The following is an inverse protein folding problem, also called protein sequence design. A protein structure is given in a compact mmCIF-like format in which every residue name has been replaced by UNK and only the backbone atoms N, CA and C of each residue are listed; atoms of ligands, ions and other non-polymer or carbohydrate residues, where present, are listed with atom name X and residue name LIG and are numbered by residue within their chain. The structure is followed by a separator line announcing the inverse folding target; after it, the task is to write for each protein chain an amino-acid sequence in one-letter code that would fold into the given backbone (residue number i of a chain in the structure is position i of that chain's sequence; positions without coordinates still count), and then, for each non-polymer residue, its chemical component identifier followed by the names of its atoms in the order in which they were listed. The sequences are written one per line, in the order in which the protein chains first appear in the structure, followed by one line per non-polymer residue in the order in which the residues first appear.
data_IF_731508465547
#
_entry.id   IF_731508465547
#
_cell.length_a   1.000
_cell.length_b   1.000
_cell.length_c   1.000
_cell.angle_alpha   90.00
_cell.angle_beta   90.00
_cell.angle_gamma   90.00
#
_symmetry.space_group_name_H-M   'P 1'
#
loop_
_entity.id
_entity.type
_entity.pdbx_description
1 polymer ?
#
# COMPACT_ATOMS: atom_id res chain seq x y z
N UNK A 1 -14.86 14.12 10.70
CA UNK A 1 -14.79 12.72 9.84
C UNK A 1 -13.12 13.14 9.59
N UNK A 2 -12.54 11.90 8.71
CA UNK A 2 -11.37 11.53 7.86
C UNK A 2 -11.78 11.57 7.42
N UNK A 3 -11.52 11.85 6.28
CA UNK A 3 -12.03 12.40 4.49
C UNK A 3 -11.10 11.25 3.68
N UNK A 4 -11.66 10.46 3.29
CA UNK A 4 -10.72 9.55 2.53
C UNK A 4 -10.52 9.88 0.94
N UNK A 5 -9.73 9.82 0.33
CA UNK A 5 -9.44 10.33 -0.96
C UNK A 5 -8.76 9.47 -2.10
N UNK A 6 -9.42 8.73 -2.96
CA UNK A 6 -8.88 8.18 -3.68
C UNK A 6 -8.20 8.78 -5.17
N UNK A 7 -7.06 8.85 -5.09
CA UNK A 7 -6.58 9.41 -6.73
C UNK A 7 -5.91 8.31 -7.78
N UNK A 8 -6.83 8.33 -8.85
CA UNK A 8 -6.11 7.44 -9.80
C UNK A 8 -5.49 7.92 -10.74
N UNK A 9 -4.23 7.42 -11.26
CA UNK A 9 -3.50 7.88 -12.03
C UNK A 9 -3.88 8.06 -13.90
N UNK A 10 -4.66 6.61 -13.73
CA UNK A 10 -5.00 6.97 -15.32
C UNK A 10 -3.68 5.70 -15.54
N UNK A 11 -3.29 5.75 -16.99
CA UNK A 11 -2.20 4.80 -17.81
C UNK A 11 -0.98 6.05 -18.03
N UNK A 12 -0.45 6.01 -17.50
CA UNK A 12 0.98 6.48 -17.70
C UNK A 12 2.32 6.02 -18.69
N UNK A 13 3.28 6.72 -18.90
CA UNK A 13 4.14 6.09 -19.98
C UNK A 13 5.24 5.47 -18.84
N UNK A 14 6.13 4.72 -18.66
CA UNK A 14 7.26 4.30 -18.16
C UNK A 14 7.94 5.81 -17.84
N UNK A 15 8.36 6.25 -18.70
CA UNK A 15 9.34 7.76 -18.89
C UNK A 15 8.20 8.86 -17.50
N UNK A 16 7.00 8.43 -17.30
CA UNK A 16 6.54 9.28 -16.03
C UNK A 16 6.60 9.19 -15.26
N UNK A 17 7.52 7.84 -14.40
CA UNK A 17 7.84 7.12 -12.88
C UNK A 17 8.89 8.06 -12.56
N UNK A 18 9.35 8.92 -13.05
CA UNK A 18 9.92 10.18 -11.85
C UNK A 18 9.27 11.07 -11.57
N UNK A 19 8.01 11.45 -11.86
CA UNK A 19 7.03 12.14 -11.36
C UNK A 19 6.15 11.29 -9.97
N UNK A 20 6.33 10.23 -10.07
CA UNK A 20 5.89 9.09 -8.70
C UNK A 20 6.92 9.42 -8.05
N UNK A 21 8.14 8.76 -8.33
CA UNK A 21 8.97 8.79 -7.60
C UNK A 21 9.42 10.39 -7.06
N UNK A 22 9.32 11.51 -7.51
CA UNK A 22 9.11 12.96 -7.07
C UNK A 22 8.35 12.62 -5.30
N UNK A 23 6.79 12.40 -5.90
CA UNK A 23 5.89 12.87 -4.57
C UNK A 23 5.97 11.38 -3.94
N UNK A 24 6.75 10.23 -4.20
CA UNK A 24 6.60 9.10 -3.03
C UNK A 24 8.45 9.11 -2.84
N UNK A 25 9.03 9.78 -2.89
CA UNK A 25 11.21 9.38 -2.74
C UNK A 25 11.17 8.35 -1.58
N UNK A 26 10.35 9.31 -0.70
CA UNK A 26 10.92 8.69 0.86
C UNK A 26 9.82 8.16 1.69
N UNK A 27 9.32 7.25 0.59
CA UNK A 27 7.93 6.45 1.53
C UNK A 27 8.69 5.08 1.27
N UNK A 28 8.07 4.32 2.66
CA UNK A 28 8.79 2.77 1.95
C UNK A 28 7.69 1.70 1.12
N UNK A 29 8.65 1.51 0.54
CA UNK A 29 7.90 0.50 -0.71
C UNK A 29 8.25 -0.53 -0.74
N UNK A 30 7.27 -1.77 -0.94
CA UNK A 30 7.55 -3.42 -1.22
C UNK A 30 7.18 -3.68 -2.86
N UNK A 31 7.72 -4.62 -3.18
CA UNK A 31 7.58 -5.33 -4.62
C UNK A 31 8.52 -6.36 -4.62
N UNK A 32 7.74 -7.35 -5.83
CA UNK A 32 9.01 -8.52 -6.14
C UNK A 32 8.93 -8.23 -7.53
N UNK A 33 10.70 -8.83 -8.11
CA UNK A 33 10.92 -9.18 -9.26
C UNK A 33 11.75 -10.24 -9.07
N UNK A 34 12.48 -10.14 -10.34
CA UNK A 34 13.56 -11.46 -10.68
C UNK A 34 14.05 -11.67 -9.66
N UNK A 35 14.41 -10.60 -8.58
CA UNK A 35 16.40 -10.58 -7.85
C UNK A 35 15.31 -10.87 -6.90
N UNK A 36 14.08 -11.04 -6.61
CA UNK A 36 13.47 -11.52 -4.83
C UNK A 36 12.41 -10.44 -4.75
N UNK A 37 12.20 -10.21 -3.29
CA UNK A 37 11.32 -9.43 -2.53
C UNK A 37 12.06 -8.04 -2.04
N UNK A 38 11.30 -7.26 -2.11
CA UNK A 38 12.04 -5.77 -1.63
C UNK A 38 11.49 -4.97 -0.75
N UNK A 39 12.00 -4.13 0.38
CA UNK A 39 11.24 -3.80 1.41
C UNK A 39 12.19 -2.60 1.27
N UNK A 40 11.92 -1.76 1.05
CA UNK A 40 13.09 -0.28 1.54
C UNK A 40 12.05 1.03 0.29
N UNK A 41 13.32 2.12 0.16
CA UNK A 41 12.50 3.21 -0.10
C UNK A 41 11.82 2.74 -1.95
N UNK A 42 11.06 4.14 -1.73
CA UNK A 42 10.19 3.80 -3.46
C UNK A 42 12.06 3.84 -4.30
N UNK A 43 11.69 3.13 -5.58
CA UNK A 43 12.83 3.14 -6.52
C UNK A 43 13.03 4.11 -7.75
N UNK A 44 14.07 4.65 -7.74
CA UNK A 44 14.30 5.60 -8.49
C UNK A 44 13.82 5.34 -9.83
N UNK A 45 13.84 4.48 -10.57
CA UNK A 45 13.21 4.17 -12.01
C UNK A 45 12.22 2.66 -11.48
N UNK A 46 11.27 2.75 -12.38
CA UNK A 46 9.93 1.77 -12.28
C UNK A 46 10.43 0.45 -12.32
N UNK A 47 10.56 -0.51 -11.20
CA UNK A 47 11.15 -1.79 -11.01
C UNK A 47 10.25 -2.84 -12.22
N UNK A 48 11.36 -4.10 -12.48
CA UNK A 48 10.63 -5.23 -13.59
C UNK A 48 9.75 -6.09 -12.57
N UNK A 49 8.62 -5.21 -11.66
CA UNK A 49 7.98 -6.45 -11.19
C UNK A 49 6.01 -5.82 -11.91
N UNK A 50 5.22 -6.28 -11.22
CA UNK A 50 3.97 -6.77 -11.98
C UNK A 50 3.26 -5.54 -10.82
N UNK A 51 3.71 -5.38 -9.39
CA UNK A 51 3.03 -4.57 -8.83
C UNK A 51 3.86 -4.15 -7.77
N UNK A 52 3.81 -2.85 -6.94
CA UNK A 52 4.71 -2.45 -6.07
C UNK A 52 3.28 -1.44 -5.51
N UNK A 53 3.59 -1.70 -3.60
CA UNK A 53 2.96 -1.01 -3.02
C UNK A 53 4.02 0.01 -2.10
N UNK A 54 3.43 1.04 -1.97
CA UNK A 54 3.92 2.24 -1.13
C UNK A 54 3.24 2.73 -0.37
N UNK A 55 4.15 2.98 1.11
CA UNK A 55 3.51 3.63 2.01
C UNK A 55 4.11 5.40 2.58
N UNK A 56 3.11 6.01 3.17
CA UNK A 56 3.91 6.77 4.35
C UNK A 56 2.83 7.14 5.27
N UNK A 57 2.79 7.55 6.37
CA UNK A 57 1.75 8.05 7.63
C UNK A 57 0.99 8.55 6.59
N UNK A 58 -0.45 8.22 6.82
CA UNK A 58 -2.07 8.77 6.10
C UNK A 58 -2.01 8.64 4.63
N UNK A 59 -1.06 7.57 3.82
CA UNK A 59 -1.00 7.84 2.85
C UNK A 59 -0.14 6.43 2.26
N UNK A 60 -1.43 5.83 1.55
CA UNK A 60 -0.81 4.53 0.40
C UNK A 60 -0.81 4.60 -1.00
N UNK A 61 -0.35 4.05 -1.44
CA UNK A 61 -0.03 3.66 -3.28
C UNK A 61 0.09 2.17 -3.25
N UNK A 62 -0.44 2.49 -4.70
CA UNK A 62 -0.63 0.97 -5.50
C UNK A 62 -0.30 1.19 -6.44
N UNK A 63 0.97 0.77 -7.04
CA UNK A 63 1.32 0.40 -9.17
C UNK A 63 1.62 -1.02 -9.60
N UNK A 64 0.18 -0.76 -10.67
CA UNK A 64 1.02 -2.08 -11.32
C UNK A 64 1.24 -1.48 -12.46
N UNK A 65 2.40 -2.47 -13.02
CA UNK A 65 3.40 -1.88 -13.62
C UNK A 65 3.81 -3.48 -14.99
N UNK A 66 3.60 -2.09 -15.90
CA UNK A 66 3.08 -3.25 -17.51
C UNK A 66 3.81 -2.65 -18.76
N UNK A 67 5.19 -3.02 -18.71
CA UNK A 67 5.73 -1.91 -19.54
C UNK A 67 5.47 -2.22 -20.80
N UNK A 68 5.17 -1.02 -21.74
CA UNK A 68 6.07 0.30 -21.38
C UNK A 68 5.24 1.26 -20.90
N UNK A 69 4.07 0.77 -19.57
CA UNK A 69 3.65 1.70 -18.91
C UNK A 69 2.72 1.20 -17.25
N UNK A 70 2.78 2.09 -16.84
CA UNK A 70 2.24 1.76 -15.12
C UNK A 70 0.42 2.56 -14.69
N UNK A 71 -0.20 1.97 -14.01
CA UNK A 71 -1.05 2.76 -13.45
C UNK A 71 -0.90 2.35 -11.53
N UNK A 72 -1.02 4.06 -11.53
CA UNK A 72 -1.40 3.56 -10.10
C UNK A 72 -2.56 4.24 -9.17
N UNK A 73 -2.96 3.44 -7.98
CA UNK A 73 -3.75 4.71 -6.91
C UNK A 73 -3.40 4.52 -6.02
N UNK A 74 -3.01 5.94 -5.37
CA UNK A 74 -3.30 6.80 -4.24
C UNK A 74 -3.95 7.00 -3.18
N UNK A 75 -4.02 6.53 -2.03
CA UNK A 75 -5.43 6.63 -0.77
C UNK A 75 -4.71 7.38 0.26
N UNK A 76 -5.14 9.03 0.03
CA UNK A 76 -4.88 9.74 1.15
C UNK A 76 -6.18 10.13 2.32
N UNK A 77 -5.72 10.49 3.56
CA UNK A 77 -6.51 10.95 4.86
C UNK A 77 -6.45 12.24 4.48
N UNK A 78 -5.19 12.86 3.79
CA UNK A 78 -5.37 14.17 3.73
C UNK A 78 -4.96 14.80 2.03
N UNK A 79 -5.67 16.19 1.89
CA UNK A 79 -5.46 16.82 0.69
C UNK A 79 -3.90 16.74 0.03
N UNK A 80 -3.92 16.17 -0.92
CA UNK A 80 -2.69 15.94 -1.62
C UNK A 80 -2.29 16.60 -2.90
N UNK A 81 -1.34 16.99 -3.30
CA UNK A 81 -1.13 18.09 -4.62
C UNK A 81 -0.26 16.80 -5.43
N UNK A 82 -1.30 16.10 -6.49
CA UNK A 82 -0.67 15.02 -6.97
C UNK A 82 -0.16 15.27 -8.01
N UNK A 83 -0.13 16.64 -8.75
CA UNK A 83 0.23 17.09 -10.04
C UNK A 83 -0.98 16.90 -10.97
N UNK A 84 -0.69 16.65 -12.66
CA UNK A 84 -1.59 16.85 -13.34
C UNK A 84 -2.07 15.16 -13.15
N UNK A 85 -3.01 14.85 -13.85
CA UNK A 85 -3.59 13.61 -14.39
C UNK A 85 -3.78 12.42 -13.26
N UNK A 86 -4.07 13.15 -12.13
CA UNK A 86 -4.68 12.12 -11.03
C UNK A 86 -5.73 12.40 -11.23
N UNK A 87 -7.04 11.66 -10.82
CA UNK A 87 -8.40 11.87 -10.68
C UNK A 87 -8.78 11.61 -8.88
N UNK A 88 -9.12 13.04 -8.19
CA UNK A 88 -9.28 12.38 -6.71
C UNK A 88 -11.05 11.54 -7.10
N UNK A 89 -11.27 10.99 -6.03
CA UNK A 89 -12.56 10.19 -5.91
C UNK A 89 -12.60 9.97 -4.37
N UNK A 90 -13.49 10.63 -3.82
CA UNK A 90 -14.12 10.55 -2.55
C UNK A 90 -14.29 9.22 -1.55
N UNK A 91 -13.83 8.35 -1.12
CA UNK A 91 -14.20 7.28 -1.17
C UNK A 91 -14.49 7.16 0.92
N UNK A 92 -15.34 5.99 1.02
CA UNK A 92 -15.72 4.97 2.34
C UNK A 92 -14.53 5.09 3.31
N UNK A 93 -14.61 4.91 4.85
CA UNK A 93 -13.11 4.42 5.16
C UNK A 93 -12.89 2.81 4.96
N UNK A 94 -11.25 2.95 4.37
CA UNK A 94 -11.40 1.48 3.91
C UNK A 94 -11.47 0.50 5.26
N UNK A 95 -11.88 -0.43 4.93
CA UNK A 95 -11.71 -1.96 6.23
C UNK A 95 -10.40 -1.94 6.35
N UNK A 96 -9.57 -1.54 7.74
CA UNK A 96 -8.38 -2.44 8.00
C UNK A 96 -8.43 -3.51 8.62
N UNK A 97 -7.40 -4.84 7.57
CA UNK A 97 -7.18 -5.89 8.25
C UNK A 97 -5.79 -6.10 8.67
N UNK A 98 -5.23 -6.48 9.93
CA UNK A 98 -4.07 -6.95 10.36
C UNK A 98 -3.77 -8.23 9.26
N UNK A 99 -2.22 -8.19 8.79
CA UNK A 99 -1.82 -9.32 8.11
C UNK A 99 -0.24 -9.97 8.73
N UNK A 100 -0.72 -11.53 9.33
CA UNK A 100 0.11 -11.85 9.58
C UNK A 100 0.56 -13.08 8.80
N UNK A 101 1.31 -12.68 7.93
CA UNK A 101 1.93 -13.39 6.70
C UNK A 101 1.99 -14.70 7.18
N UNK A 102 2.64 -15.16 8.92
CA UNK A 102 2.79 -16.52 8.89
C UNK A 102 2.70 -16.84 10.15
N UNK A 103 2.24 -17.65 10.83
CA UNK A 103 2.35 -18.17 12.34
C UNK A 103 3.58 -17.95 12.96
N UNK A 104 4.06 -17.27 14.18
CA UNK A 104 5.48 -17.34 14.49
C UNK A 104 6.08 -18.65 14.42
N UNK A 105 7.60 -18.96 13.60
CA UNK A 105 7.79 -20.12 13.64
C UNK A 105 7.49 -21.19 12.87
N UNK A 106 6.63 -20.78 11.56
CA UNK A 106 6.36 -21.65 10.10
C UNK A 106 7.68 -21.62 9.49
N UNK A 107 8.26 -22.32 9.57
CA UNK A 107 9.77 -22.69 9.05
C UNK A 107 9.76 -23.34 7.37
N UNK A 108 8.38 -23.08 6.98
CA UNK A 108 8.04 -24.01 5.50
C UNK A 108 8.31 -22.76 4.95
N UNK A 109 8.23 -21.14 5.17
CA UNK A 109 8.44 -19.92 4.29
C UNK A 109 9.68 -19.05 5.42
N UNK A 110 11.26 -19.18 4.75
CA UNK A 110 11.95 -18.40 5.82
C UNK A 110 11.71 -16.91 5.32
N UNK A 111 10.38 -16.10 5.75
CA UNK A 111 10.61 -15.01 5.94
C UNK A 111 11.51 -14.24 6.08
N UNK A 112 12.27 -13.48 4.85
CA UNK A 112 13.18 -12.55 5.46
C UNK A 112 12.99 -11.40 6.44
N UNK A 113 14.16 -11.53 7.13
CA UNK A 113 13.94 -10.66 8.54
C UNK A 113 13.45 -9.60 8.50
N UNK A 114 12.40 -9.04 7.90
CA UNK A 114 11.20 -8.31 8.36
C UNK A 114 10.78 -8.72 9.88
N UNK A 115 11.18 -7.95 10.47
CA UNK A 115 10.62 -7.95 11.83
C UNK A 115 9.07 -7.74 11.62
N UNK A 116 8.08 -8.43 12.97
CA UNK A 116 6.86 -8.40 12.53
C UNK A 116 6.43 -6.60 12.64
N UNK A 117 6.80 -5.87 12.33
CA UNK A 117 5.78 -5.05 12.06
C UNK A 117 4.83 -4.77 11.66
N UNK A 118 3.77 -4.66 12.34
CA UNK A 118 2.04 -5.06 12.24
C UNK A 118 2.19 -4.72 10.59
N UNK A 119 1.75 -5.48 9.83
CA UNK A 119 1.27 -4.97 8.41
C UNK A 119 0.34 -5.31 8.22
N UNK A 120 -0.22 -3.81 7.58
CA UNK A 120 -1.67 -4.06 7.51
C UNK A 120 -2.32 -4.30 6.08
N UNK A 121 -3.79 -4.23 5.97
CA UNK A 121 -4.19 -4.34 4.37
C UNK A 121 -5.15 -3.21 4.47
N UNK A 122 -5.13 -2.36 4.00
CA UNK A 122 -6.48 -1.63 3.49
C UNK A 122 -7.40 -1.91 2.36
N UNK A 123 -8.31 -2.38 2.24
CA UNK A 123 -9.75 -2.22 1.33
C UNK A 123 -10.23 -1.76 1.47
N UNK A 124 -10.22 -1.30 0.14
CA UNK A 124 -11.85 0.22 0.00
C UNK A 124 -12.42 -0.81 -0.86
N UNK A 125 -14.23 -0.70 -0.62
CA UNK A 125 -14.85 -1.25 -0.78
C UNK A 125 -15.59 -0.24 -1.95
N UNK A 126 -14.61 -0.71 -3.25
CA UNK A 126 -14.54 -0.72 -4.42
C UNK A 126 -14.43 -1.99 -5.71
N UNK A 127 -15.81 -2.08 -6.67
CA UNK A 127 -15.24 -3.21 -7.28
C UNK A 127 -13.63 -3.33 -7.75
N UNK A 128 -13.67 -2.42 -8.26
CA UNK A 128 -11.93 -1.94 -8.96
C UNK A 128 -10.38 -2.25 -8.48
N UNK A 129 -10.66 -1.78 -6.75
CA UNK A 129 -9.60 -1.50 -6.05
C UNK A 129 -8.96 -3.16 -5.52
N UNK A 130 -8.21 -3.14 -5.73
CA UNK A 130 -7.34 -3.67 -5.25
C UNK A 130 -6.56 -3.17 -3.39
N UNK A 131 -6.57 -4.77 -2.60
CA UNK A 131 -5.71 -3.69 -1.31
C UNK A 131 -4.50 -2.52 -1.53
N UNK A 132 -4.44 -2.13 -0.93
CA UNK A 132 -3.06 -1.23 -0.33
C UNK A 132 -2.76 -1.93 1.02
N UNK A 133 -1.63 -1.94 0.89
CA UNK A 133 -0.59 -2.72 2.18
C UNK A 133 0.23 -1.52 2.86
N UNK A 134 0.60 -1.26 3.78
CA UNK A 134 1.02 -0.76 4.93
C UNK A 134 1.63 -0.86 6.33
N UNK A 135 2.84 -0.36 7.03
CA UNK A 135 2.99 -0.44 8.25
C UNK A 135 1.42 0.25 9.11
N UNK A 136 1.49 -0.78 10.51
CA UNK A 136 0.76 -0.13 11.74
C UNK A 136 1.01 1.64 11.75
N UNK A 137 2.76 1.61 12.06
CA UNK A 137 2.69 3.13 12.25
C UNK A 137 2.17 3.91 10.97
N UNK A 138 1.74 3.49 9.95
CA UNK A 138 1.65 4.20 8.61
C UNK A 138 -0.19 4.81 8.37
N UNK A 139 -0.56 4.65 9.53
CA UNK A 139 -1.75 4.92 10.36
C UNK A 139 -1.83 5.75 11.00
N UNK A 140 -2.34 7.09 10.64
CA UNK A 140 -2.54 8.14 11.26
C UNK A 140 -3.11 8.38 13.08
N UNK A 141 -2.75 8.86 13.94
CA UNK A 141 -2.73 8.63 15.39
C UNK A 141 -4.22 8.34 15.66
N UNK A 142 -4.79 9.47 15.16
CA UNK A 142 -6.42 9.34 14.83
C UNK A 142 -7.40 8.06 14.60
N UNK A 143 -6.31 7.15 13.58
CA UNK A 143 -7.34 6.09 13.12
C UNK A 143 -6.29 4.80 13.64
N UNK A 144 -5.40 5.28 14.36
CA UNK A 144 -4.81 3.45 15.19
C UNK A 144 -6.03 2.73 15.91
N UNK A 145 -7.13 3.39 16.45
CA UNK A 145 -8.21 2.45 17.24
C UNK A 145 -9.08 1.48 16.18
N UNK A 146 -8.45 1.66 15.02
CA UNK A 146 -9.39 0.66 14.03
C UNK A 146 -8.61 -0.52 13.69
N UNK A 147 -7.33 -0.85 14.14
CA UNK A 147 -7.14 -2.27 14.61
C UNK A 147 -7.10 -2.84 15.35
N UNK A 148 -8.52 -2.28 16.61
CA UNK A 148 -8.89 -3.42 17.59
C UNK A 148 -10.21 -3.90 17.09
N UNK A 149 -10.54 -4.21 15.99
CA UNK A 149 -12.18 -4.44 15.98
C UNK A 149 -12.03 -5.82 15.79
N UNK A 150 -11.21 -6.42 15.56
CA UNK A 150 -11.34 -8.21 15.70
C UNK A 150 -10.32 -8.92 16.09
N UNK A 151 -9.06 -8.65 17.23
CA UNK A 151 -8.58 -9.64 18.16
C UNK A 151 -9.55 -10.14 18.83
N UNK A 152 -11.04 -10.22 18.74
CA UNK A 152 -12.09 -10.62 19.12
C UNK A 152 -12.60 -11.60 18.46
N UNK A 153 -12.46 -12.20 17.38
CA UNK A 153 -13.08 -12.78 16.43
C UNK A 153 -11.93 -14.20 15.88
N UNK A 154 -11.18 -14.96 16.59
CA UNK A 154 -10.64 -16.26 16.26
C UNK A 154 -10.96 -17.08 17.26
N UNK A 155 -12.38 -17.55 17.28
CA UNK A 155 -12.78 -18.96 17.89
C UNK A 155 -12.44 -19.96 16.94
N UNK A 156 -10.96 -21.37 17.38
CA UNK A 156 -10.57 -21.79 16.35
C UNK A 156 -11.49 -23.04 16.38
N UNK A 157 -12.28 -22.88 14.99
CA UNK A 157 -13.32 -24.49 14.64
C UNK A 157 -12.20 -25.63 15.22
N UNK A 158 -11.95 -26.58 16.14
CA UNK A 158 -11.65 -27.79 15.81
C UNK A 158 -12.47 -28.94 15.17
#
# INVERSE_FOLDING_TARGET
MTDWILFGSGRRAHDDWADLHALTSDWTAAWADNTGFHWEAMPVGAPNATHLWAWTTGRWLRARLDVPHWWAALLSTDPLDTGPGWTPTSVAPPRVDTVLHWQKGDSRVAAQKATPEESLQLQIECPSAAPFLGAIASLPQALQHLRDLRTSAVTPRR
#
